data_IF_399920723017
#
_entry.id   IF_399920723017
#
_cell.length_a   1.000
_cell.length_b   1.000
_cell.length_c   1.000
_cell.angle_alpha   90.00
_cell.angle_beta   90.00
_cell.angle_gamma   90.00
#
_symmetry.space_group_name_H-M   'P 1'
#
loop_
_entity.id
_entity.type
_entity.pdbx_description
1 polymer ?
#
# COMPACT_ATOMS: atom_id res chain seq x y z
N UNK A 1 30.02 65.06 11.37
CA UNK A 1 29.62 64.40 11.66
C UNK A 1 28.26 63.45 11.13
N UNK A 2 28.46 62.26 10.63
CA UNK A 2 27.21 61.68 9.72
C UNK A 2 26.41 60.27 10.83
N UNK A 3 25.41 60.49 10.65
CA UNK A 3 24.65 60.06 11.13
C UNK A 3 24.46 57.88 10.86
N UNK A 4 24.62 56.90 11.57
CA UNK A 4 24.69 55.96 11.69
C UNK A 4 22.94 55.02 11.35
N UNK A 5 22.27 55.20 10.19
CA UNK A 5 21.33 54.37 10.15
C UNK A 5 21.51 52.79 10.60
N UNK A 6 20.76 52.44 11.35
CA UNK A 6 20.41 51.02 11.65
C UNK A 6 19.99 50.25 10.52
N UNK A 7 20.08 49.27 10.34
CA UNK A 7 20.40 48.25 9.01
C UNK A 7 19.00 47.42 10.20
N UNK A 8 17.96 47.13 10.03
CA UNK A 8 16.64 46.37 10.50
C UNK A 8 16.83 45.40 9.13
N UNK A 9 17.62 44.39 10.17
CA UNK A 9 17.35 42.39 9.63
C UNK A 9 15.74 42.10 9.62
N UNK A 10 15.31 42.08 8.48
CA UNK A 10 13.62 41.62 8.69
C UNK A 10 13.71 40.08 9.08
N UNK A 11 13.82 39.55 9.79
CA UNK A 11 13.64 38.00 9.61
C UNK A 11 12.49 37.26 8.81
N UNK A 12 12.42 37.55 7.88
CA UNK A 12 11.18 36.24 6.97
C UNK A 12 10.72 35.08 7.72
N UNK A 13 10.36 34.80 8.65
CA UNK A 13 9.66 33.47 9.14
C UNK A 13 9.26 32.52 7.90
N UNK A 14 9.31 32.01 7.38
CA UNK A 14 8.86 31.01 6.37
C UNK A 14 7.83 30.19 6.86
N UNK A 15 6.57 30.50 7.61
CA UNK A 15 5.66 29.35 7.94
C UNK A 15 5.39 28.15 6.80
N UNK A 16 5.83 27.06 7.06
CA UNK A 16 5.62 26.50 6.29
C UNK A 16 3.94 25.73 6.64
N UNK A 17 3.48 25.92 5.12
CA UNK A 17 1.88 25.75 5.01
C UNK A 17 1.53 24.16 5.70
N UNK A 18 1.22 23.83 7.04
CA UNK A 18 0.87 22.33 7.47
C UNK A 18 -0.27 22.16 6.70
N UNK A 19 -0.29 21.43 5.57
CA UNK A 19 -1.69 20.90 4.79
C UNK A 19 -2.48 20.71 5.96
N UNK A 20 -4.13 20.71 6.16
CA UNK A 20 -5.03 20.53 7.07
C UNK A 20 -4.77 18.97 6.84
N UNK A 21 -4.74 18.17 7.87
CA UNK A 21 -4.94 16.50 7.78
C UNK A 21 -6.47 16.47 7.52
N UNK A 22 -6.87 16.46 5.92
CA UNK A 22 -8.66 16.01 5.36
C UNK A 22 -9.01 14.93 6.84
N UNK A 23 -10.26 14.91 7.19
CA UNK A 23 -10.76 13.85 8.15
C UNK A 23 -11.03 13.00 6.93
N UNK A 24 -11.45 11.74 7.36
CA UNK A 24 -11.02 10.52 6.19
C UNK A 24 -12.78 10.59 6.15
N UNK A 25 -12.66 10.79 4.66
CA UNK A 25 -14.37 10.91 3.74
C UNK A 25 -14.93 9.01 4.81
N UNK A 26 -16.04 8.89 4.45
CA UNK A 26 -16.37 7.25 4.88
C UNK A 26 -16.36 6.79 3.31
N UNK A 27 -15.35 5.49 3.64
CA UNK A 27 -15.19 4.90 2.45
C UNK A 27 -16.02 3.94 2.35
N UNK A 28 -16.18 4.91 0.59
CA UNK A 28 -17.24 4.02 -0.62
C UNK A 28 -17.50 2.73 -0.26
N UNK A 29 -18.75 2.08 -0.42
CA UNK A 29 -19.18 0.78 -0.55
C UNK A 29 -18.52 0.02 -1.89
N UNK A 30 -17.71 -0.80 -1.25
CA UNK A 30 -17.63 -1.95 -2.87
C UNK A 30 -18.27 -2.31 -3.50
N UNK A 31 -18.41 -2.02 -5.02
CA UNK A 31 -20.09 -2.58 -6.09
C UNK A 31 -19.35 -4.18 -5.67
N UNK A 32 -20.40 -4.86 -6.44
CA UNK A 32 -20.28 -6.30 -6.34
C UNK A 32 -19.12 -6.88 -7.36
N UNK A 33 -18.71 -5.66 -8.34
CA UNK A 33 -17.72 -6.82 -9.31
C UNK A 33 -16.26 -6.42 -8.28
N UNK A 34 -16.30 -5.20 -7.62
CA UNK A 34 -14.88 -4.77 -6.65
C UNK A 34 -14.83 -5.85 -5.98
N UNK A 35 -15.97 -6.41 -5.28
CA UNK A 35 -15.66 -7.47 -4.06
C UNK A 35 -15.42 -9.21 -4.70
N UNK A 36 -16.05 -9.10 -6.41
CA UNK A 36 -15.58 -10.17 -7.06
C UNK A 36 -13.56 -10.27 -7.17
N UNK A 37 -13.26 -8.70 -7.39
CA UNK A 37 -11.77 -8.28 -8.19
C UNK A 37 -11.41 -9.02 -6.92
N UNK A 38 -11.65 -8.63 -5.33
CA UNK A 38 -10.72 -8.59 -4.86
C UNK A 38 -10.38 -9.95 -4.20
N UNK A 39 -11.69 -10.89 -4.32
CA UNK A 39 -11.74 -12.45 -3.96
C UNK A 39 -11.00 -12.87 -4.79
N UNK A 40 -11.09 -12.77 -6.28
CA UNK A 40 -10.51 -13.92 -7.39
C UNK A 40 -8.98 -13.17 -7.65
N UNK A 41 -8.67 -11.92 -7.46
CA UNK A 41 -6.83 -11.14 -8.01
C UNK A 41 -6.13 -10.72 -6.38
N UNK A 42 -7.00 -10.05 -5.34
CA UNK A 42 -6.02 -9.32 -4.72
C UNK A 42 -6.04 -10.55 -3.16
N UNK A 43 -6.68 -10.66 -2.98
CA UNK A 43 -7.31 -12.18 -1.92
C UNK A 43 -5.75 -12.91 -2.23
N UNK A 44 -5.61 -13.76 -3.10
CA UNK A 44 -4.92 -14.76 -3.50
C UNK A 44 -3.77 -13.93 -3.45
N UNK A 45 -3.65 -12.97 -3.87
CA UNK A 45 -1.74 -12.29 -3.98
C UNK A 45 -1.42 -12.06 -2.41
N UNK A 46 -2.17 -11.23 -1.70
CA UNK A 46 -2.14 -11.23 0.10
C UNK A 46 -1.57 -12.74 0.35
N UNK A 47 -2.31 -13.10 0.45
CA UNK A 47 -2.25 -14.83 0.41
C UNK A 47 -1.03 -15.39 0.30
N UNK A 48 -0.15 -15.10 -0.97
CA UNK A 48 1.20 -15.61 -1.04
C UNK A 48 2.36 -14.64 -0.64
N UNK A 49 1.87 -13.61 0.09
CA UNK A 49 3.29 -12.07 -0.15
C UNK A 49 3.05 -11.44 0.94
N UNK A 50 1.47 -11.66 1.35
CA UNK A 50 1.57 -10.91 2.80
C UNK A 50 1.06 -11.39 4.00
N UNK A 51 0.03 -12.42 4.20
CA UNK A 51 -0.45 -12.63 5.25
C UNK A 51 0.61 -12.92 6.37
N UNK A 52 1.60 -13.92 5.54
CA UNK A 52 2.75 -14.27 6.68
C UNK A 52 3.18 -13.43 7.62
N UNK A 53 2.97 -11.99 7.56
CA UNK A 53 3.59 -10.86 8.30
C UNK A 53 2.01 -10.05 8.40
N UNK A 54 1.21 -10.13 7.65
CA UNK A 54 0.19 -9.35 7.94
C UNK A 54 -1.18 -10.09 8.35
N UNK A 55 -1.37 -11.24 8.74
CA UNK A 55 -2.29 -11.89 8.87
C UNK A 55 -3.05 -12.55 10.86
N UNK A 56 -3.58 -13.74 10.99
CA UNK A 56 -4.47 -13.42 11.87
C UNK A 56 -3.26 -13.89 13.59
N UNK A 57 -2.06 -14.71 12.67
CA UNK A 57 -1.07 -14.60 13.78
C UNK A 57 0.17 -13.73 13.93
N UNK A 58 0.39 -13.23 13.03
CA UNK A 58 1.18 -11.83 13.02
C UNK A 58 0.59 -10.52 12.29
N UNK A 59 0.51 -9.40 13.24
CA UNK A 59 -0.46 -8.77 13.13
C UNK A 59 0.65 -7.62 12.95
N UNK A 60 2.02 -7.70 12.09
CA UNK A 60 2.61 -6.17 11.70
C UNK A 60 2.28 -4.74 11.45
N UNK A 61 2.33 -3.68 12.15
CA UNK A 61 1.62 -2.19 12.20
C UNK A 61 -0.32 -2.76 12.42
N UNK A 62 -0.45 -3.74 13.43
CA UNK A 62 -1.99 -4.11 13.51
C UNK A 62 -2.66 -3.79 12.95
N UNK A 63 -1.91 -4.60 11.14
CA UNK A 63 -2.94 -4.29 9.66
C UNK A 63 -2.71 -6.17 9.35
N UNK A 64 -4.29 -6.18 9.37
CA UNK A 64 -4.57 -7.22 8.81
C UNK A 64 -4.78 -7.54 7.10
N UNK A 65 -4.57 -8.58 6.63
CA UNK A 65 -4.75 -8.62 4.92
C UNK A 65 -5.27 -10.14 4.27
N UNK A 66 -5.87 -10.82 5.12
CA UNK A 66 -6.20 -12.42 5.15
C UNK A 66 -7.45 -12.32 5.28
N UNK A 67 -8.34 -10.83 5.20
CA UNK A 67 -9.85 -10.76 4.43
C UNK A 67 -9.87 -9.01 4.24
N UNK A 68 -10.82 -9.68 3.26
CA UNK A 68 -11.60 -7.88 2.49
C UNK A 68 -11.81 -7.20 4.03
N UNK A 69 -12.99 -7.64 4.62
CA UNK A 69 -13.17 -6.60 5.87
C UNK A 69 -11.54 -6.09 6.60
N UNK A 70 -10.83 -6.96 7.23
CA UNK A 70 -9.75 -6.15 8.00
C UNK A 70 -8.78 -5.31 7.07
N UNK A 71 -8.86 -5.85 6.02
CA UNK A 71 -7.93 -5.03 5.04
C UNK A 71 -8.70 -3.57 5.07
N UNK A 72 -9.96 -3.30 4.13
CA UNK A 72 -10.60 -2.25 4.85
C UNK A 72 -10.58 -1.45 6.10
N UNK A 73 -10.76 -2.39 7.13
CA UNK A 73 -10.18 -1.39 7.99
C UNK A 73 -9.03 -1.22 8.55
N UNK A 74 -8.29 -1.54 7.84
CA UNK A 74 -6.42 -0.63 7.81
C UNK A 74 -5.85 -1.25 9.54
N UNK A 75 -4.83 -0.71 9.85
CA UNK A 75 -4.06 -1.16 10.90
C UNK A 75 -3.79 0.52 11.59
N UNK A 76 -2.41 0.63 12.03
CA UNK A 76 -2.27 2.38 12.23
C UNK A 76 -2.70 3.47 11.16
N UNK A 77 -2.48 2.77 10.26
CA UNK A 77 -2.88 3.66 9.12
C UNK A 77 -3.96 2.86 8.00
N UNK A 78 -4.74 3.55 7.39
CA UNK A 78 -5.79 2.79 6.30
C UNK A 78 -4.44 2.42 5.09
N UNK A 79 -5.00 0.90 5.21
CA UNK A 79 -4.46 -0.08 4.30
C UNK A 79 -4.65 1.12 2.86
N UNK A 80 -6.21 0.95 2.26
CA UNK A 80 -6.68 0.97 1.47
C UNK A 80 -7.69 2.11 1.31
N UNK A 81 -7.43 3.05 1.07
CA UNK A 81 -8.72 4.74 0.36
C UNK A 81 -9.04 4.41 -0.87
N UNK A 82 -10.65 3.69 -1.03
CA UNK A 82 -10.95 3.21 -2.56
C UNK A 82 -11.49 4.27 -2.76
N UNK A 83 -10.65 4.83 -4.32
CA UNK A 83 -11.12 5.98 -5.21
C UNK A 83 -9.54 7.24 -4.65
N UNK A 84 -9.04 6.54 -3.95
CA UNK A 84 -8.03 7.51 -3.87
C UNK A 84 -6.57 6.85 -3.00
N UNK A 85 -6.12 6.41 -4.62
CA UNK A 85 -4.86 5.62 -4.66
C UNK A 85 -3.45 6.27 -3.62
N UNK A 86 -3.31 7.58 -4.00
CA UNK A 86 -2.55 8.22 -3.36
C UNK A 86 -2.38 8.36 -1.35
N UNK A 87 -3.57 8.21 -1.16
CA UNK A 87 -3.79 7.85 0.12
C UNK A 87 -4.03 7.14 1.02
N UNK A 88 -3.79 5.87 -0.05
CA UNK A 88 -3.77 4.47 0.37
C UNK A 88 -2.28 3.84 0.89
N UNK A 89 -1.96 3.72 2.24
CA UNK A 89 -0.76 3.22 2.63
C UNK A 89 -0.10 2.02 2.00
N UNK A 90 -0.51 1.27 1.32
CA UNK A 90 -0.24 -0.24 1.35
C UNK A 90 -0.04 0.05 -0.52
N UNK A 91 -0.41 0.87 -0.99
CA UNK A 91 0.24 1.22 -2.52
C UNK A 91 1.59 2.24 -2.18
N UNK A 92 1.49 3.27 -1.77
CA UNK A 92 2.34 4.01 -1.14
C UNK A 92 3.89 2.94 -0.76
N UNK A 93 3.33 1.46 0.13
CA UNK A 93 4.62 1.07 0.24
C UNK A 93 5.09 -0.23 -0.37
N UNK A 94 4.67 -0.34 -1.20
CA UNK A 94 4.61 -1.04 -2.23
C UNK A 94 5.22 -1.04 -4.14
N UNK A 95 5.03 0.78 -3.77
CA UNK A 95 5.61 1.26 -5.08
C UNK A 95 6.83 2.16 -4.69
N UNK A 96 7.46 1.84 -3.38
CA UNK A 96 8.57 2.11 -2.99
C UNK A 96 9.99 1.75 -3.63
N UNK A 97 10.92 1.71 -3.52
CA UNK A 97 12.17 1.58 -4.51
C UNK A 97 12.31 0.19 -3.39
N UNK A 98 13.38 -0.64 -4.15
CA UNK A 98 13.66 -1.77 -3.09
C UNK A 98 14.45 -1.66 -2.04
N UNK A 99 15.67 -0.47 -2.13
CA UNK A 99 16.35 -0.18 -1.44
C UNK A 99 15.95 0.69 -0.36
N UNK A 100 14.47 1.15 -0.18
CA UNK A 100 13.83 1.72 1.18
C UNK A 100 13.54 1.22 2.08
N UNK A 101 13.42 1.73 3.18
CA UNK A 101 13.52 0.80 4.19
C UNK A 101 12.22 0.49 4.84
N UNK A 102 11.22 0.97 4.42
CA UNK A 102 9.75 0.42 4.15
C UNK A 102 9.29 0.24 3.19
N UNK A 103 9.87 -0.31 2.25
CA UNK A 103 9.16 -1.40 1.05
C UNK A 103 8.65 -2.09 1.93
N UNK A 104 7.08 -2.52 0.79
CA UNK A 104 6.43 -3.78 1.00
C UNK A 104 6.36 -4.70 -0.42
N UNK A 105 6.89 -6.08 -0.30
CA UNK A 105 6.80 -6.93 1.22
C UNK A 105 8.63 -6.49 1.22
N UNK A 106 9.43 -6.87 2.56
CA UNK A 106 10.74 -6.40 2.84
C UNK A 106 11.67 -6.96 1.94
N UNK A 107 12.87 -6.12 1.70
CA UNK A 107 13.74 -6.93 0.74
C UNK A 107 14.32 -8.49 0.53
N UNK A 108 13.89 -9.06 1.59
CA UNK A 108 14.35 -10.36 1.99
C UNK A 108 13.16 -11.26 0.96
N UNK A 109 12.01 -10.84 1.03
CA UNK A 109 10.81 -11.38 0.57
C UNK A 109 10.83 -11.14 -1.00
N UNK A 110 9.95 -11.80 -1.67
CA UNK A 110 9.73 -12.00 -3.18
C UNK A 110 8.62 -10.41 -2.97
N UNK A 111 8.94 -9.27 -4.18
CA UNK A 111 8.48 -8.84 -4.88
C UNK A 111 7.20 -8.50 -5.16
N UNK A 112 6.01 -7.97 -5.31
CA UNK A 112 5.10 -7.61 -6.31
C UNK A 112 6.13 -7.65 -7.60
N UNK A 113 5.29 -8.18 -8.75
CA UNK A 113 5.51 -8.20 -10.22
C UNK A 113 4.76 -6.57 -10.36
N UNK A 114 4.92 -5.96 -11.65
CA UNK A 114 4.41 -4.91 -12.09
C UNK A 114 2.87 -5.29 -12.55
N UNK A 115 2.72 -6.46 -12.81
CA UNK A 115 1.21 -6.47 -12.94
C UNK A 115 0.49 -7.17 -12.18
N UNK A 116 1.11 -7.19 -10.74
CA UNK A 116 0.47 -7.46 -9.32
C UNK A 116 -0.01 -5.94 -9.22
N UNK A 117 1.21 -5.04 -9.00
CA UNK A 117 0.75 -3.65 -8.46
C UNK A 117 -0.30 -3.09 -9.42
N UNK A 118 -0.17 -3.35 -10.98
CA UNK A 118 -1.19 -2.64 -11.36
C UNK A 118 -2.14 -3.01 -11.17
N UNK A 119 -2.80 -4.30 -10.75
CA UNK A 119 -4.08 -4.71 -10.73
C UNK A 119 -4.17 -4.33 -9.09
N UNK A 120 -3.26 -4.39 -8.71
CA UNK A 120 -3.76 -3.74 -7.27
C UNK A 120 -4.11 -2.08 -7.42
N UNK A 121 -3.09 -1.54 -8.37
CA UNK A 121 -3.14 -0.07 -8.21
C UNK A 121 -5.07 -0.02 -8.72
N UNK A 122 -5.28 -0.43 -9.57
CA UNK A 122 -6.67 -0.89 -10.66
C UNK A 122 -7.88 -1.04 -9.35
N UNK A 123 -7.60 -2.07 -8.57
CA UNK A 123 -8.60 -2.27 -7.67
C UNK A 123 -8.87 -0.85 -6.30
N UNK A 124 -7.64 -0.30 -6.04
CA UNK A 124 -7.92 0.82 -4.74
C UNK A 124 -8.21 2.00 -5.47
N UNK A 125 -8.05 2.31 -7.09
CA UNK A 125 -8.87 3.37 -8.06
C UNK A 125 -10.29 3.33 -7.95
N UNK A 126 -10.84 2.04 -7.42
CA UNK A 126 -12.55 2.03 -7.64
C UNK A 126 -12.58 1.64 -9.27
N UNK A 127 -11.43 1.25 -9.96
CA UNK A 127 -11.73 0.86 -11.74
C UNK A 127 -11.86 -1.14 -11.61
N UNK A 128 -12.91 -1.66 -12.27
CA UNK A 128 -12.23 -3.40 -12.94
C UNK A 128 -11.37 -3.47 -13.13
N UNK A 129 -10.62 -4.45 -12.40
CA UNK A 129 -9.70 -5.27 -12.99
C UNK A 129 -9.72 -5.79 -14.47
N UNK A 130 -9.09 -5.30 -15.59
CA UNK A 130 -8.95 -5.38 -16.94
C UNK A 130 -8.86 -7.09 -17.02
N UNK A 131 -9.63 -8.17 -17.56
CA UNK A 131 -9.48 -9.40 -17.39
C UNK A 131 -8.12 -9.91 -17.98
N UNK A 132 -7.66 -9.45 -18.68
CA UNK A 132 -6.02 -10.09 -19.55
C UNK A 132 -4.59 -9.42 -18.25
N UNK A 133 -5.25 -8.21 -17.40
CA UNK A 133 -4.48 -7.89 -16.19
C UNK A 133 -4.66 -8.80 -15.20
N UNK A 134 -5.75 -9.31 -14.82
CA UNK A 134 -6.01 -10.53 -13.68
C UNK A 134 -5.82 -11.43 -14.25
N UNK A 135 -5.87 -12.22 -15.37
CA UNK A 135 -5.08 -13.32 -15.44
C UNK A 135 -3.47 -13.11 -14.97
N UNK A 136 -2.94 -12.31 -15.56
CA UNK A 136 -1.25 -12.22 -15.39
C UNK A 136 -0.89 -11.99 -14.13
N UNK A 137 -1.88 -10.98 -13.47
CA UNK A 137 -1.22 -11.00 -11.74
C UNK A 137 -1.74 -12.07 -10.82
N UNK A 138 -3.01 -13.17 -11.43
CA UNK A 138 -2.94 -14.34 -10.50
C UNK A 138 -1.94 -14.96 -11.40
N UNK A 139 -1.65 -15.32 -12.33
CA UNK A 139 -0.25 -16.11 -12.86
C UNK A 139 0.85 -16.27 -12.30
N UNK A 140 1.61 -14.80 -11.76
CA UNK A 140 2.34 -14.28 -11.05
C UNK A 140 1.86 -14.74 -9.54
N UNK A 141 0.46 -14.49 -9.26
CA UNK A 141 0.50 -14.55 -7.80
C UNK A 141 0.50 -16.52 -7.68
N UNK A 142 0.62 -17.44 -8.36
CA UNK A 142 0.96 -18.98 -8.64
C UNK A 142 2.40 -19.06 -8.68
N UNK A 143 3.13 -18.55 -9.30
CA UNK A 143 4.38 -18.58 -9.19
C UNK A 143 5.25 -18.26 -8.05
N UNK A 144 4.62 -17.29 -7.21
CA UNK A 144 4.87 -17.03 -6.06
C UNK A 144 4.89 -17.77 -4.85
N UNK A 145 3.27 -18.19 -4.92
CA UNK A 145 3.35 -19.41 -3.74
C UNK A 145 3.94 -20.55 -4.08
N UNK A 146 4.17 -21.05 -5.96
CA UNK A 146 5.41 -22.32 -5.96
C UNK A 146 6.67 -21.60 -5.50
N UNK A 147 7.18 -20.53 -6.00
CA UNK A 147 8.69 -20.24 -5.07
C UNK A 147 8.63 -20.52 -3.38
N UNK A 148 7.66 -19.87 -2.78
CA UNK A 148 7.67 -19.73 -1.32
C UNK A 148 7.88 -21.17 -0.80
N UNK A 149 6.77 -22.17 -1.20
CA UNK A 149 7.26 -24.10 -1.35
C UNK A 149 8.60 -24.54 -1.08
N UNK A 150 9.21 -24.20 -2.13
CA UNK A 150 10.60 -24.58 -2.63
C UNK A 150 11.73 -24.20 -1.80
N UNK A 151 11.84 -22.58 -0.89
CA UNK A 151 12.79 -22.12 -0.98
C UNK A 151 12.85 -22.09 0.61
N UNK A 152 13.20 -22.80 1.53
CA UNK A 152 13.38 -22.80 2.97
C UNK A 152 13.90 -21.79 3.72
N UNK A 153 13.23 -20.54 4.23
CA UNK A 153 12.94 -19.73 5.07
C UNK A 153 14.46 -19.70 5.72
N UNK A 154 14.97 -18.78 5.76
CA UNK A 154 15.79 -18.68 6.52
C UNK A 154 15.80 -18.54 8.12
N UNK A 155 16.06 -19.73 8.47
CA UNK A 155 15.94 -19.63 10.52
C UNK A 155 16.74 -18.57 10.73
N UNK A 156 15.99 -17.12 11.66
CA UNK A 156 16.84 -16.34 12.54
C UNK A 156 16.96 -16.61 13.79
#
# INVERSE_FOLDING_TARGET
MRPLLPLFLAACAFAAPTAPKKKPEPVKPLTPAQKSDYAKVVQPMFDAQCVSCHGPKKEKGKLRLDTLEATLKGGKNLAFVIGRPNDSMLLARVFLDRTAGDVMPPKEEHPLTEKQKEALYAFVEGQPIPDELAKAAIADTRKALTAAKTTPKPKK
#
